data_IF_093561783925
#
_entry.id   IF_093561783925
#
_cell.length_a   1.000
_cell.length_b   1.000
_cell.length_c   1.000
_cell.angle_alpha   90.00
_cell.angle_beta   90.00
_cell.angle_gamma   90.00
#
_symmetry.space_group_name_H-M   'P 1'
#
loop_
_entity.id
_entity.type
_entity.pdbx_description
1 polymer ?
#
# COMPACT_ATOMS: atom_id res chain seq x y z
N UNK A 1 19.87 -7.08 -60.19
CA UNK A 1 19.98 -7.21 -58.32
C UNK A 1 19.08 -5.82 -57.58
N UNK A 2 18.11 -6.18 -57.03
CA UNK A 2 17.32 -5.50 -56.36
C UNK A 2 18.00 -5.68 -54.82
N UNK A 3 18.18 -5.01 -54.94
CA UNK A 3 18.44 -4.53 -52.79
C UNK A 3 17.20 -4.23 -52.29
N UNK A 4 17.42 -5.59 -51.51
CA UNK A 4 16.44 -5.63 -50.96
C UNK A 4 16.47 -4.90 -49.42
N UNK A 5 15.42 -3.97 -49.26
CA UNK A 5 15.91 -2.43 -48.02
C UNK A 5 15.06 -3.78 -46.67
N UNK A 6 16.24 -3.44 -45.77
CA UNK A 6 15.53 -4.29 -44.14
C UNK A 6 14.37 -3.20 -43.75
N UNK A 7 13.83 -3.59 -43.61
CA UNK A 7 12.42 -3.59 -42.88
C UNK A 7 12.74 -3.42 -41.75
N UNK A 8 13.31 -1.75 -40.49
CA UNK A 8 13.75 -2.10 -39.29
C UNK A 8 11.87 -1.97 -38.98
N UNK A 9 11.98 -3.49 -38.12
CA UNK A 9 10.73 -3.15 -37.62
C UNK A 9 10.79 -2.71 -36.36
N UNK A 10 10.03 -1.57 -36.39
CA UNK A 10 9.95 -0.47 -34.95
C UNK A 10 8.99 -0.96 -34.16
N UNK A 11 10.29 -1.86 -32.92
CA UNK A 11 9.15 -2.44 -31.84
C UNK A 11 8.81 -1.33 -31.21
N UNK A 12 7.65 -0.91 -31.07
CA UNK A 12 6.62 -0.57 -30.32
C UNK A 12 6.98 -0.97 -29.07
N UNK A 13 7.86 0.51 -28.17
CA UNK A 13 7.91 0.27 -26.40
C UNK A 13 6.32 -0.09 -25.82
N UNK A 14 6.26 -1.62 -25.82
CA UNK A 14 4.83 -1.49 -24.57
C UNK A 14 5.52 -0.41 -23.39
N UNK A 15 4.49 0.57 -22.77
CA UNK A 15 4.58 1.03 -21.55
C UNK A 15 4.51 -0.30 -20.50
N UNK A 16 4.95 -0.61 -19.44
CA UNK A 16 4.99 -1.83 -18.70
C UNK A 16 4.13 -1.00 -17.40
N UNK A 17 2.88 -1.13 -17.52
CA UNK A 17 2.26 -1.59 -16.34
C UNK A 17 1.97 -2.41 -15.50
N UNK A 18 1.52 -2.14 -14.24
CA UNK A 18 1.77 -3.10 -12.77
C UNK A 18 0.76 -2.55 -11.76
N UNK A 19 -0.11 -3.67 -11.82
CA UNK A 19 -1.41 -3.43 -10.95
C UNK A 19 -0.45 -3.99 -9.45
N UNK A 20 -1.20 -3.34 -8.53
CA UNK A 20 -0.33 -3.48 -7.23
C UNK A 20 -2.10 -3.54 -6.48
N UNK A 21 -1.95 -3.77 -5.22
CA UNK A 21 -3.11 -4.22 -4.34
C UNK A 21 -3.13 -3.27 -3.22
N UNK A 22 -4.34 -2.31 -2.72
CA UNK A 22 -3.83 -1.94 -1.67
C UNK A 22 -4.30 -2.61 -1.07
N UNK A 23 -4.82 -3.67 -0.78
CA UNK A 23 -5.12 -4.50 0.60
C UNK A 23 -3.86 -5.15 1.05
N UNK A 24 -4.18 -5.19 2.19
CA UNK A 24 -2.82 -6.15 2.34
C UNK A 24 -3.48 -7.72 2.83
N UNK A 25 -1.88 -8.45 2.06
CA UNK A 25 -2.26 -9.59 2.70
C UNK A 25 -2.35 -10.51 3.36
N UNK A 26 -1.87 -9.80 5.06
CA UNK A 26 -1.98 -10.49 6.20
C UNK A 26 -3.27 -10.17 6.80
N UNK A 27 -3.63 -8.83 6.57
CA UNK A 27 -4.73 -8.60 7.56
C UNK A 27 -5.89 -8.11 6.87
N UNK A 28 -5.92 -8.69 5.40
CA UNK A 28 -6.87 -8.47 4.42
C UNK A 28 -7.72 -7.22 4.35
N UNK A 29 -6.89 -6.13 5.13
CA UNK A 29 -7.47 -4.67 5.71
C UNK A 29 -6.58 -3.82 4.33
N UNK A 30 -6.98 -2.40 3.82
CA UNK A 30 -6.35 -1.47 3.50
C UNK A 30 -5.03 -0.86 4.42
N UNK A 31 -4.01 -1.07 3.31
CA UNK A 31 -2.77 -1.24 3.82
C UNK A 31 -2.60 -0.13 4.72
N UNK A 32 -2.65 0.21 5.94
CA UNK A 32 -1.76 1.14 6.82
C UNK A 32 -0.99 1.98 6.26
N UNK A 33 0.44 1.35 6.87
CA UNK A 33 1.74 2.01 6.60
C UNK A 33 2.69 1.39 5.43
N UNK A 34 2.24 1.62 4.41
CA UNK A 34 2.37 0.90 2.78
C UNK A 34 4.66 0.77 2.99
N UNK A 35 4.69 0.08 3.61
CA UNK A 35 6.45 -0.22 3.04
C UNK A 35 6.64 -1.12 2.33
N UNK A 36 8.03 -1.08 1.63
CA UNK A 36 8.86 -2.22 0.95
C UNK A 36 10.05 -2.19 1.68
N UNK A 37 11.26 -3.21 1.73
CA UNK A 37 12.44 -3.33 1.73
C UNK A 37 13.52 -2.48 0.75
N UNK A 38 14.24 -2.16 1.46
CA UNK A 38 15.37 -1.43 0.99
C UNK A 38 15.48 -2.17 -0.89
N UNK A 39 15.53 -3.30 -0.02
CA UNK A 39 16.42 -4.17 -1.66
C UNK A 39 15.14 -4.56 -2.67
N UNK A 40 13.83 -4.26 -2.50
CA UNK A 40 12.56 -4.30 -3.12
C UNK A 40 12.88 -3.87 -4.65
N UNK A 41 12.25 -4.85 -5.54
CA UNK A 41 12.37 -3.75 -6.74
C UNK A 41 10.51 -4.01 -7.66
N UNK A 42 9.85 -4.51 -7.12
CA UNK A 42 8.44 -4.46 -7.27
C UNK A 42 7.77 -3.27 -6.73
N UNK A 43 6.96 -2.68 -7.19
CA UNK A 43 5.74 -1.71 -6.75
C UNK A 43 4.98 -1.96 -5.82
N UNK A 44 4.52 -3.33 -5.38
CA UNK A 44 3.72 -3.56 -4.03
C UNK A 44 4.38 -3.70 -3.28
N UNK A 45 3.73 -2.32 -2.04
CA UNK A 45 3.86 -2.73 -1.01
C UNK A 45 2.82 -3.60 0.07
N UNK A 46 3.61 -3.88 1.32
CA UNK A 46 2.74 -4.34 2.31
C UNK A 46 2.61 -3.29 3.76
N UNK A 47 1.56 -3.87 4.85
CA UNK A 47 1.22 -3.10 5.97
C UNK A 47 2.72 -3.37 6.80
N UNK A 48 3.58 -2.46 7.41
CA UNK A 48 4.69 -2.82 8.18
C UNK A 48 3.98 -3.03 9.48
N UNK A 49 3.10 -2.41 10.12
CA UNK A 49 1.93 -3.62 11.24
C UNK A 49 1.74 -4.63 11.05
N UNK A 50 1.32 -5.38 10.26
CA UNK A 50 0.57 -6.57 10.02
C UNK A 50 2.20 -7.33 9.99
N UNK A 51 2.97 -7.03 8.82
CA UNK A 51 4.45 -7.48 8.87
C UNK A 51 4.91 -8.23 9.79
N UNK A 52 5.18 -6.83 10.87
CA UNK A 52 5.78 -7.08 12.54
C UNK A 52 5.08 -7.69 13.32
N UNK A 53 3.66 -7.89 13.27
CA UNK A 53 2.68 -8.55 13.88
C UNK A 53 3.42 -10.17 13.97
N UNK A 54 3.01 -10.58 12.29
CA UNK A 54 3.57 -11.76 11.49
C UNK A 54 5.18 -12.11 11.91
N UNK A 55 5.99 -10.97 11.55
CA UNK A 55 7.72 -11.70 12.36
C UNK A 55 7.43 -11.92 13.90
N UNK A 56 6.76 -11.07 14.83
CA UNK A 56 7.29 -11.28 16.15
C UNK A 56 6.20 -12.69 16.68
N UNK A 57 5.26 -13.46 15.72
CA UNK A 57 4.33 -14.18 15.74
C UNK A 57 5.59 -15.28 15.93
N UNK A 58 6.39 -15.34 14.55
CA UNK A 58 7.53 -16.88 14.33
C UNK A 58 8.74 -16.52 15.34
N UNK A 59 8.59 -18.07 15.62
CA UNK A 59 9.74 -18.39 16.60
C UNK A 59 11.21 -18.28 15.95
N UNK A 60 10.98 -18.83 14.40
CA UNK A 60 12.65 -18.43 13.74
C UNK A 60 11.94 -17.27 12.85
N UNK A 61 12.01 -16.33 13.37
CA UNK A 61 12.31 -14.88 12.57
C UNK A 61 13.61 -14.48 11.22
N UNK A 62 12.93 -15.02 10.09
CA UNK A 62 13.35 -14.81 8.62
C UNK A 62 12.60 -13.32 7.64
N UNK A 63 13.54 -12.23 8.51
CA UNK A 63 13.17 -11.19 8.00
C UNK A 63 12.94 -11.02 6.31
N UNK A 64 12.18 -11.61 5.56
CA UNK A 64 12.56 -11.72 4.27
C UNK A 64 10.85 -10.88 3.71
N UNK A 65 11.26 -10.29 2.87
CA UNK A 65 10.11 -9.82 1.99
C UNK A 65 9.14 -10.85 1.36
N UNK A 66 7.94 -10.11 1.63
CA UNK A 66 7.23 -11.59 1.75
C UNK A 66 6.49 -11.49 0.34
N UNK A 67 6.73 -10.38 -0.17
CA UNK A 67 6.33 -10.41 -2.02
C UNK A 67 7.16 -10.42 -2.91
N UNK A 68 8.39 -10.22 -2.34
CA UNK A 68 9.81 -11.26 -3.62
C UNK A 68 11.13 -12.16 -3.24
N UNK A 69 10.63 -12.43 -1.43
CA UNK A 69 11.62 -13.25 -0.76
C UNK A 69 13.20 -12.47 -0.28
N UNK A 70 13.17 -11.28 -0.98
CA UNK A 70 14.50 -10.83 -0.59
C UNK A 70 14.59 -10.22 0.87
N UNK A 71 15.88 -9.70 1.02
CA UNK A 71 16.54 -9.52 2.67
C UNK A 71 15.81 -8.51 3.21
N UNK A 72 14.88 -7.97 4.24
CA UNK A 72 14.14 -6.70 4.38
C UNK A 72 14.01 -6.89 6.11
N UNK A 73 14.92 -6.34 6.65
CA UNK A 73 15.69 -5.83 7.61
C UNK A 73 15.36 -4.10 8.04
N UNK A 74 15.17 -3.34 6.63
CA UNK A 74 15.27 -1.75 6.68
C UNK A 74 13.90 -1.84 5.53
N UNK A 75 12.94 -1.18 6.13
CA UNK A 75 11.86 -0.70 5.58
C UNK A 75 12.10 0.81 5.11
N UNK A 76 11.76 1.17 3.96
CA UNK A 76 11.03 2.43 3.18
C UNK A 76 9.90 2.99 2.81
N UNK A 77 9.23 3.56 3.94
CA UNK A 77 7.80 4.26 3.41
C UNK A 77 7.42 4.36 2.21
N UNK A 78 6.55 3.79 1.56
CA UNK A 78 5.86 4.29 0.09
C UNK A 78 5.18 5.96 0.25
N UNK A 79 5.54 7.15 -0.08
CA UNK A 79 4.93 7.83 0.31
C UNK A 79 4.25 8.15 -1.02
N UNK A 80 4.05 7.88 -2.13
CA UNK A 80 2.92 8.41 -3.08
C UNK A 80 2.08 7.18 -2.74
N UNK A 81 1.79 5.76 -2.49
CA UNK A 81 1.17 4.74 -1.95
C UNK A 81 0.42 5.38 -0.56
N UNK A 82 1.10 5.76 0.35
CA UNK A 82 0.52 6.11 1.34
C UNK A 82 -0.55 7.80 0.95
N UNK A 83 0.26 8.54 0.29
CA UNK A 83 -0.83 9.73 -0.07
C UNK A 83 -2.05 8.84 -0.59
N UNK A 84 -2.09 8.02 -1.47
CA UNK A 84 -3.31 6.92 -2.07
C UNK A 84 -4.01 6.31 -1.19
N UNK A 85 -3.83 5.83 -0.52
CA UNK A 85 -4.14 5.12 0.81
C UNK A 85 -5.17 6.12 1.31
N UNK A 86 -4.58 7.02 1.61
CA UNK A 86 -4.97 8.17 2.62
C UNK A 86 -6.07 8.87 1.86
N UNK A 87 -6.18 9.40 0.61
CA UNK A 87 -7.60 9.58 -0.52
C UNK A 87 -8.16 8.84 -0.44
N UNK A 88 -8.10 7.53 -0.75
CA UNK A 88 -8.96 6.19 -0.40
C UNK A 88 -10.04 6.37 0.78
N UNK A 89 -9.29 6.52 2.24
CA UNK A 89 -9.66 6.63 3.32
C UNK A 89 -10.52 7.99 3.14
N UNK A 90 -9.59 8.84 3.19
CA UNK A 90 -10.87 10.23 2.96
C UNK A 90 -12.40 10.39 2.28
N UNK A 91 -11.83 9.97 0.96
CA UNK A 91 -13.02 9.74 0.05
C UNK A 91 -14.38 8.64 0.75
N UNK A 92 -14.03 7.80 1.56
CA UNK A 92 -14.55 6.77 2.02
C UNK A 92 -15.22 5.61 1.00
N UNK A 93 -13.98 5.58 -0.03
CA UNK A 93 -14.42 4.71 -0.90
C UNK A 93 -13.68 3.45 -1.00
N UNK A 94 -14.48 2.80 -1.50
CA UNK A 94 -13.71 0.88 -1.80
C UNK A 94 -13.12 0.50 -2.97
N UNK A 95 -11.37 0.60 -2.63
CA UNK A 95 -10.80 0.43 -3.89
C UNK A 95 -9.64 -0.64 -3.42
N UNK A 96 -9.45 -2.16 -4.44
CA UNK A 96 -8.39 -2.24 -3.49
C UNK A 96 -7.35 -2.34 -4.20
N UNK A 97 -7.12 -2.18 -5.70
CA UNK A 97 -6.53 -2.04 -6.23
C UNK A 97 -5.85 -0.82 -7.20
N UNK A 98 -4.86 -0.88 -7.53
CA UNK A 98 -4.47 0.19 -8.80
C UNK A 98 -3.26 0.00 -9.72
N UNK A 99 -3.49 0.26 -11.05
CA UNK A 99 -3.11 0.01 -11.58
C UNK A 99 -2.03 1.18 -11.46
N UNK A 100 -0.27 1.54 -12.16
CA UNK A 100 0.91 1.99 -11.94
C UNK A 100 1.75 1.75 -13.32
N UNK A 101 1.68 2.93 -13.34
CA UNK A 101 2.69 2.82 -15.35
C UNK A 101 4.19 3.01 -14.36
N UNK A 102 5.02 2.78 -15.63
CA UNK A 102 6.67 2.79 -15.53
C UNK A 102 7.43 3.42 -14.05
N UNK A 103 7.10 4.69 -14.24
CA UNK A 103 7.35 5.82 -13.56
C UNK A 103 6.83 5.40 -11.70
N UNK A 104 6.11 4.84 -11.79
CA UNK A 104 4.95 4.13 -10.51
C UNK A 104 4.26 4.93 -10.04
N UNK A 105 3.38 6.15 -11.14
CA UNK A 105 2.53 7.01 -10.84
C UNK A 105 0.89 6.27 -11.27
N UNK A 106 0.03 6.44 -10.73
CA UNK A 106 -1.30 5.88 -10.89
C UNK A 106 -1.45 6.02 -12.20
N UNK A 107 -2.11 5.39 -13.26
CA UNK A 107 -2.12 5.12 -14.81
C UNK A 107 -3.47 5.84 -15.03
N UNK A 108 -2.94 6.70 -16.01
CA UNK A 108 -4.34 7.88 -16.38
C UNK A 108 -5.58 7.07 -16.98
N UNK A 109 -5.05 5.65 -17.00
CA UNK A 109 -6.89 4.96 -17.21
C UNK A 109 -7.24 4.28 -16.45
N UNK A 110 -6.49 4.24 -15.29
CA UNK A 110 -7.01 3.73 -13.95
C UNK A 110 -8.39 4.64 -13.72
N UNK A 111 -9.78 4.41 -12.97
CA UNK A 111 -10.42 4.78 -12.61
C UNK A 111 -9.99 5.93 -11.31
N UNK A 112 -9.40 5.40 -10.57
CA UNK A 112 -8.78 6.29 -9.26
C UNK A 112 -8.04 7.40 -9.89
N UNK A 113 -7.58 7.65 -11.08
CA UNK A 113 -6.54 8.82 -11.38
C UNK A 113 -6.92 10.52 -11.25
N UNK A 114 -8.22 10.13 -11.98
CA UNK A 114 -9.09 11.56 -12.00
C UNK A 114 -9.44 11.84 -10.64
N UNK A 115 -9.78 11.04 -9.78
CA UNK A 115 -10.28 11.29 -8.10
C UNK A 115 -9.06 11.68 -7.17
N UNK A 116 -7.80 11.41 -7.29
CA UNK A 116 -7.13 11.36 -6.31
C UNK A 116 -5.92 12.38 -6.89
N UNK A 117 -6.30 12.72 -8.19
CA UNK A 117 -5.25 14.02 -8.91
C UNK A 117 -5.86 15.47 -8.53
N UNK A 118 -7.90 15.49 -8.48
CA UNK A 118 -8.08 16.24 -8.83
C UNK A 118 -8.20 16.90 -7.32
N UNK A 119 -7.69 18.64 -6.71
CA UNK A 119 -8.71 19.06 -5.40
C UNK A 119 -9.51 19.33 -5.13
N UNK A 120 -10.55 19.36 -6.11
CA UNK A 120 -12.40 19.14 -5.81
C UNK A 120 -12.36 18.16 -5.64
N UNK A 121 -12.73 16.92 -5.52
CA UNK A 121 -13.28 15.61 -4.71
C UNK A 121 -12.36 15.70 -3.43
N UNK A 122 -13.71 16.33 -2.47
CA UNK A 122 -13.31 16.51 -1.02
C UNK A 122 -13.45 15.10 -0.37
N UNK A 123 -14.55 14.48 -0.58
CA UNK A 123 -15.70 14.01 0.06
C UNK A 123 -16.40 12.80 -0.49
N UNK A 124 -16.88 11.75 -0.09
CA UNK A 124 -17.76 10.36 -1.18
C UNK A 124 -18.65 11.39 -1.89
N UNK A 125 -19.47 12.42 -1.20
CA UNK A 125 -20.54 12.91 -2.20
C UNK A 125 -20.11 13.76 -3.30
N UNK A 126 -19.14 14.18 -3.02
CA UNK A 126 -18.05 15.08 -4.58
C UNK A 126 -18.09 13.83 -5.66
N UNK A 127 -17.68 12.33 -5.00
CA UNK A 127 -17.16 11.62 -5.63
C UNK A 127 -18.26 11.47 -6.76
N UNK A 128 -19.68 11.32 -6.27
CA UNK A 128 -21.12 10.77 -6.69
C UNK A 128 -21.55 12.03 -7.24
N UNK A 129 -20.95 13.40 -7.18
CA UNK A 129 -22.04 14.60 -7.63
C UNK A 129 -21.11 14.36 -9.09
N UNK A 130 -19.43 14.30 -9.12
CA UNK A 130 -18.82 13.86 -10.34
C UNK A 130 -18.80 13.13 -11.06
N UNK A 131 -19.77 12.48 -10.96
CA UNK A 131 -20.64 11.05 -11.55
C UNK A 131 -19.69 9.47 -11.53
N UNK A 132 -18.55 9.81 -10.28
CA UNK A 132 -17.81 8.07 -10.29
C UNK A 132 -18.48 7.44 -9.59
N UNK A 133 -19.57 7.06 -9.91
CA UNK A 133 -20.74 5.85 -9.66
C UNK A 133 -19.84 4.76 -9.18
N UNK A 134 -19.07 4.28 -10.03
CA UNK A 134 -18.44 2.96 -9.95
C UNK A 134 -17.76 2.83 -8.41
N UNK A 135 -17.17 3.81 -7.38
CA UNK A 135 -16.60 3.68 -6.04
C UNK A 135 -17.79 3.56 -5.47
N UNK A 136 -17.88 2.39 -4.75
CA UNK A 136 -18.99 1.96 -3.70
C UNK A 136 -18.02 2.68 -2.08
N UNK A 137 -19.47 3.37 -1.29
CA UNK A 137 -19.10 3.55 0.25
C UNK A 137 -18.31 2.70 1.14
N UNK A 138 -17.24 2.74 1.83
CA UNK A 138 -17.22 2.07 2.28
C UNK A 138 -18.11 1.97 3.66
N UNK A 139 -18.45 0.27 4.09
CA UNK A 139 -19.40 0.17 4.97
C UNK A 139 -18.99 0.73 5.84
N UNK A 140 -19.53 1.51 7.16
CA UNK A 140 -19.52 2.22 8.49
C UNK A 140 -19.04 0.55 9.02
N UNK A 141 -18.23 -0.02 9.07
CA UNK A 141 -17.91 -1.60 10.03
C UNK A 141 -17.59 -0.64 11.43
N UNK A 142 -18.76 -1.04 12.60
CA UNK A 142 -18.80 0.11 14.32
C UNK A 142 -17.34 -0.83 14.53
N UNK A 143 -16.25 0.09 14.43
CA UNK A 143 -14.93 -0.50 15.07
C UNK A 143 -15.47 -0.37 16.75
N UNK A 144 -15.57 -1.75 17.26
CA UNK A 144 -16.06 -2.03 18.29
C UNK A 144 -14.93 -2.31 19.28
N UNK A 145 -13.72 -1.56 19.08
CA UNK A 145 -12.79 -1.36 19.55
C UNK A 145 -11.37 0.13 19.99
N UNK A 146 -12.36 0.80 20.16
CA UNK A 146 -11.80 1.74 21.36
C UNK A 146 -12.23 1.50 22.93
N UNK A 147 -11.46 -0.04 23.20
CA UNK A 147 -11.10 0.10 24.59
C UNK A 147 -9.63 0.56 23.97
N UNK A 148 -9.46 1.93 25.23
CA UNK A 148 -8.41 2.77 25.25
C UNK A 148 -6.89 1.82 25.66
N UNK A 149 -5.90 1.98 24.80
CA UNK A 149 -4.72 1.51 25.31
C UNK A 149 -3.88 2.32 26.10
N UNK A 150 -4.39 3.01 27.25
CA UNK A 150 -3.83 3.66 28.13
C UNK A 150 -2.89 2.83 28.70
N UNK A 151 -1.80 3.10 27.72
CA UNK A 151 -0.56 3.08 27.89
C UNK A 151 0.12 3.46 29.49
N UNK A 152 0.13 2.99 30.47
CA UNK A 152 0.14 3.93 32.13
C UNK A 152 1.91 3.14 32.01
N UNK A 153 2.53 4.03 31.94
CA UNK A 153 3.67 4.23 32.66
C UNK A 153 4.21 4.49 34.01
N UNK A 154 3.71 3.14 34.83
CA UNK A 154 3.98 2.63 35.83
C UNK A 154 5.39 3.28 36.19
N UNK A 155 5.50 4.07 37.25
CA UNK A 155 7.09 4.30 37.86
C UNK A 155 7.23 3.64 38.55
N UNK A 156 8.46 3.15 38.58
CA UNK A 156 9.58 2.10 39.55
C UNK A 156 9.39 2.03 41.04
N UNK A 157 8.92 0.75 41.45
CA UNK A 157 10.01 1.15 42.91
C UNK A 157 10.05 -0.20 43.07
N UNK A 158 11.36 -0.45 43.58
CA UNK A 158 12.49 -1.61 44.03
C UNK A 158 11.34 -2.89 44.30
N UNK A 159 12.55 -3.98 43.28
CA UNK A 159 13.19 -5.19 43.68
C UNK A 159 14.68 -5.70 43.30
N UNK A 160 15.60 -5.37 44.26
CA UNK A 160 16.71 -6.30 44.50
C UNK A 160 16.55 -7.90 43.76
N UNK A 161 16.99 -8.60 42.43
CA UNK A 161 17.03 -9.71 42.63
C UNK A 161 18.73 -9.76 42.59
N UNK A 162 18.66 -10.74 43.98
CA UNK A 162 20.32 -11.38 44.67
C UNK A 162 20.40 -13.14 43.41
N UNK A 163 21.36 -13.13 42.70
CA UNK A 163 21.59 -14.21 42.17
C UNK A 163 23.16 -14.91 42.90
N UNK A 164 22.41 -16.25 43.22
CA UNK A 164 23.69 -17.02 43.25
C UNK A 164 23.91 -18.20 42.61
#
# INVERSE_FOLDING_TARGET
MSLKQRDIQKNEIKVEKSKVSLICQFSFELIRIPVRGEFCQHKQCFSLNSYLELMFAMEHKKWVCPICKKVCFNFIIDKYQQWILDRVRQLEINVESVTLNQDGRVDKEDPLCQIISEGKIRDYNDVIKWGFTQFQRKSREIDEDDNGSSIVLGRNEGQTIIIE
#
